data_IF_715239881763
#
_entry.id   IF_715239881763
#
_cell.length_a   1.000
_cell.length_b   1.000
_cell.length_c   1.000
_cell.angle_alpha   90.00
_cell.angle_beta   90.00
_cell.angle_gamma   90.00
#
_symmetry.space_group_name_H-M   'P 1'
#
loop_
_entity.id
_entity.type
_entity.pdbx_description
1 polymer ?
#
# COMPACT_ATOMS: atom_id res chain seq x y z
N UNK A 1 6.49 -7.91 1.92
CA UNK A 1 5.81 -6.68 2.80
C UNK A 1 6.45 -5.94 3.15
N UNK A 2 5.83 -4.75 2.65
CA UNK A 2 6.94 -3.30 2.96
C UNK A 2 5.47 -2.47 3.31
N UNK A 3 6.51 -1.78 4.51
CA UNK A 3 5.75 -0.95 4.85
C UNK A 3 6.55 0.64 4.22
N UNK A 4 5.89 2.32 4.51
CA UNK A 4 6.29 3.47 4.20
C UNK A 4 5.91 4.06 5.67
N UNK A 5 6.97 5.24 5.65
CA UNK A 5 7.16 6.39 6.97
C UNK A 5 6.22 7.24 6.28
N UNK A 6 5.18 7.57 6.94
CA UNK A 6 4.33 8.76 6.59
C UNK A 6 5.21 10.28 5.72
N UNK A 7 6.22 10.80 6.94
CA UNK A 7 6.30 11.85 7.14
C UNK A 7 7.57 11.27 5.56
N UNK A 8 8.48 11.07 5.67
CA UNK A 8 9.18 10.58 4.53
C UNK A 8 9.10 10.40 3.16
N UNK A 9 7.93 10.19 2.98
CA UNK A 9 7.00 9.60 1.37
C UNK A 9 6.33 11.38 1.19
N UNK A 10 5.60 11.56 1.92
CA UNK A 10 5.22 13.00 1.62
C UNK A 10 6.37 14.34 1.65
N UNK A 11 7.99 14.14 2.03
CA UNK A 11 8.85 14.62 1.57
C UNK A 11 9.88 13.92 0.95
N UNK A 12 9.48 13.13 0.05
CA UNK A 12 10.33 12.57 -1.23
C UNK A 12 9.79 13.28 -2.39
N UNK A 13 8.99 13.55 -2.99
CA UNK A 13 8.15 14.28 -4.01
C UNK A 13 8.16 15.94 -4.18
N UNK A 14 8.46 16.62 -4.92
CA UNK A 14 7.70 17.53 -5.11
C UNK A 14 6.75 18.25 -4.85
N UNK A 15 5.55 17.08 -5.10
CA UNK A 15 4.23 17.14 -4.95
C UNK A 15 4.10 16.77 -3.64
N UNK A 16 3.28 17.76 -2.41
CA UNK A 16 3.37 17.98 -1.40
C UNK A 16 1.79 16.96 -1.10
N UNK A 17 1.87 16.14 -0.11
CA UNK A 17 0.73 15.64 0.59
C UNK A 17 -0.45 16.51 1.01
N UNK A 18 -1.81 16.29 0.60
CA UNK A 18 -2.68 17.01 1.10
C UNK A 18 -3.29 16.88 2.43
N UNK A 19 -3.14 16.04 2.56
CA UNK A 19 -3.55 15.54 4.56
C UNK A 19 -2.41 15.62 5.01
N UNK A 20 -2.57 16.05 6.42
CA UNK A 20 -1.00 15.83 7.69
C UNK A 20 -1.01 14.71 7.78
N UNK A 21 0.55 14.07 7.86
CA UNK A 21 0.86 12.98 8.36
C UNK A 21 1.33 12.50 9.75
N UNK A 22 0.67 11.58 10.10
CA UNK A 22 1.03 10.94 11.04
C UNK A 22 2.67 10.49 11.35
N UNK A 23 3.32 10.42 12.33
CA UNK A 23 5.05 9.52 12.56
C UNK A 23 4.43 8.39 12.74
N UNK A 24 4.32 7.93 11.22
CA UNK A 24 3.67 6.17 11.69
C UNK A 24 4.03 5.40 10.43
N UNK A 25 4.56 3.81 10.57
CA UNK A 25 4.91 2.81 9.45
C UNK A 25 3.35 3.07 9.51
N UNK A 26 3.18 2.90 7.52
CA UNK A 26 1.42 2.11 7.53
C UNK A 26 2.16 1.53 6.10
N UNK A 27 0.99 0.44 5.72
CA UNK A 27 1.21 -0.62 4.64
C UNK A 27 2.00 -0.12 3.27
N UNK A 28 2.89 -0.30 2.50
CA UNK A 28 2.66 0.59 1.20
C UNK A 28 2.27 -0.61 0.30
N UNK A 29 2.91 -1.64 0.32
CA UNK A 29 2.33 -3.08 -0.61
C UNK A 29 2.95 -4.51 0.15
N UNK A 30 2.06 -5.05 -0.39
CA UNK A 30 2.21 -6.99 -0.26
C UNK A 30 2.45 -7.34 -1.53
N UNK A 31 3.19 -7.75 -1.90
CA UNK A 31 3.83 -8.23 -3.13
C UNK A 31 3.84 -9.77 -3.39
N UNK A 32 3.35 -10.72 -4.20
CA UNK A 32 4.20 -12.08 -4.46
C UNK A 32 5.44 -11.55 -5.19
N UNK A 33 6.43 -12.49 -4.58
CA UNK A 33 7.86 -12.09 -5.01
C UNK A 33 8.37 -13.58 -5.30
N UNK A 34 9.32 -13.32 -6.77
CA UNK A 34 10.13 -14.22 -6.82
C UNK A 34 11.79 -14.25 -6.19
N UNK A 35 12.49 -15.39 -6.03
CA UNK A 35 13.68 -15.20 -5.39
C UNK A 35 14.52 -15.12 -6.16
N UNK A 36 14.43 -15.26 -7.59
CA UNK A 36 15.35 -15.00 -8.84
C UNK A 36 14.15 -14.74 -9.66
N UNK A 37 14.90 -13.70 -10.76
CA UNK A 37 13.72 -13.78 -11.87
C UNK A 37 13.21 -12.05 -11.26
N UNK A 38 12.33 -11.48 -12.26
CA UNK A 38 11.17 -10.46 -11.88
C UNK A 38 10.24 -11.12 -11.23
N UNK A 39 9.57 -10.41 -10.53
CA UNK A 39 8.32 -10.45 -9.57
C UNK A 39 7.10 -10.50 -10.13
N UNK A 40 6.21 -11.63 -10.04
CA UNK A 40 5.09 -11.99 -10.75
C UNK A 40 3.84 -10.37 -10.78
N UNK A 41 3.46 -9.82 -12.14
CA UNK A 41 2.78 -8.79 -11.73
C UNK A 41 1.43 -8.74 -12.73
N UNK A 42 0.02 -8.03 -12.43
CA UNK A 42 -0.83 -8.26 -13.45
C UNK A 42 -1.43 -9.92 -13.74
N UNK A 43 -1.47 -10.61 -12.51
CA UNK A 43 -1.99 -11.75 -12.71
C UNK A 43 -3.40 -12.42 -13.08
N UNK A 44 -3.41 -12.88 -14.09
CA UNK A 44 -4.53 -13.26 -14.61
C UNK A 44 -5.73 -13.94 -13.35
N UNK A 45 -6.75 -12.93 -12.64
CA UNK A 45 -8.20 -13.11 -12.27
C UNK A 45 -8.72 -14.36 -12.22
N UNK A 46 -8.51 -14.80 -11.22
CA UNK A 46 -9.47 -16.61 -11.23
C UNK A 46 -11.26 -16.35 -10.55
N UNK A 47 -11.14 -15.93 -9.22
CA UNK A 47 -12.29 -15.06 -8.64
C UNK A 47 -12.62 -13.81 -8.49
N UNK A 48 -13.23 -12.74 -8.95
CA UNK A 48 -12.98 -11.46 -8.90
C UNK A 48 -14.40 -11.29 -7.37
N UNK A 49 -13.94 -10.40 -6.73
CA UNK A 49 -14.67 -10.18 -5.38
C UNK A 49 -14.78 -8.61 -5.23
N UNK A 50 -15.91 -8.33 -4.95
CA UNK A 50 -15.70 -7.17 -4.11
C UNK A 50 -15.35 -7.16 -2.86
N UNK A 51 -14.83 -5.44 -2.57
CA UNK A 51 -14.40 -5.29 -1.14
C UNK A 51 -14.99 -5.15 0.07
N UNK A 52 -14.78 -5.92 0.57
CA UNK A 52 -15.61 -5.89 2.08
C UNK A 52 -15.47 -4.78 2.70
N UNK A 53 -16.42 -4.60 2.51
CA UNK A 53 -16.92 -3.04 3.25
C UNK A 53 -16.42 -2.79 4.94
N UNK A 54 -16.50 -3.87 5.74
CA UNK A 54 -16.35 -4.10 6.82
C UNK A 54 -14.39 -4.07 6.73
N UNK A 55 -13.72 -3.92 6.15
CA UNK A 55 -12.64 -3.76 5.95
C UNK A 55 -11.79 -2.50 5.67
N UNK A 56 -12.90 -1.53 5.30
CA UNK A 56 -12.62 -0.05 4.57
C UNK A 56 -11.82 0.66 5.69
N UNK A 57 -12.76 0.56 7.15
CA UNK A 57 -11.88 1.55 8.17
C UNK A 57 -10.49 0.81 8.51
N UNK A 58 -10.73 -0.04 8.54
CA UNK A 58 -9.22 -0.67 8.85
C UNK A 58 -8.31 -0.25 7.93
N UNK A 59 -8.31 -0.30 6.32
CA UNK A 59 -7.32 0.00 5.27
C UNK A 59 -7.02 1.78 5.29
N UNK A 60 -7.81 2.65 5.62
CA UNK A 60 -7.96 3.57 5.50
C UNK A 60 -7.11 4.29 7.12
N UNK A 61 -6.72 3.11 7.80
CA UNK A 61 -6.08 3.53 8.59
C UNK A 61 -4.65 2.92 8.72
N UNK A 62 -4.54 1.87 8.33
CA UNK A 62 -3.17 0.71 8.61
C UNK A 62 -2.86 1.00 6.82
N UNK A 63 -3.31 1.24 5.51
CA UNK A 63 -3.17 1.18 4.26
C UNK A 63 -3.66 2.52 3.51
N UNK A 64 -3.75 3.89 4.58
CA UNK A 64 -3.31 4.95 3.74
C UNK A 64 -3.22 5.21 1.90
#
# INVERSE_FOLDING_TARGET
FTQQYQPAVCNSNPTPCKDPTDKLFTAHGLWPSNKIGGDPEYCKIRNPRKRAKKLEPQLEIIWP
#
